data_IF_448603890825
#
_entry.id   IF_448603890825
#
_cell.length_a   1.000
_cell.length_b   1.000
_cell.length_c   1.000
_cell.angle_alpha   90.00
_cell.angle_beta   90.00
_cell.angle_gamma   90.00
#
_symmetry.space_group_name_H-M   'P 1'
#
loop_
_entity.id
_entity.type
_entity.pdbx_description
1 polymer ?
#
# COMPACT_ATOMS: atom_id res chain seq x y z
N UNK A 1 2.82 -28.95 0.49
CA UNK A 1 1.86 -27.48 0.35
C UNK A 1 2.89 -27.09 -0.78
N UNK A 2 2.10 -26.61 -1.99
CA UNK A 2 2.58 -25.94 -3.20
C UNK A 2 3.11 -24.51 -3.02
N UNK A 3 3.96 -24.01 -3.42
CA UNK A 3 4.99 -22.28 -3.18
C UNK A 3 3.77 -21.27 -3.57
N UNK A 4 2.64 -21.62 -4.53
CA UNK A 4 1.86 -20.90 -4.31
C UNK A 4 0.67 -20.88 -3.65
N UNK A 5 0.34 -21.98 -2.64
CA UNK A 5 -0.55 -21.87 -2.02
C UNK A 5 -0.08 -21.48 -0.02
N UNK A 6 1.32 -21.32 -0.44
CA UNK A 6 2.16 -20.80 0.79
C UNK A 6 2.19 -19.02 0.28
N UNK A 7 2.23 -18.40 -0.36
CA UNK A 7 2.28 -16.94 -1.03
C UNK A 7 0.53 -16.82 -0.40
N UNK A 8 -0.40 -17.26 -0.82
CA UNK A 8 -1.77 -16.20 -0.45
C UNK A 8 -1.70 -17.32 1.10
N UNK A 9 -1.33 -18.11 1.70
CA UNK A 9 -1.51 -17.81 3.19
C UNK A 9 -0.55 -16.98 3.89
N UNK A 10 0.67 -16.18 3.54
CA UNK A 10 1.55 -15.58 4.11
C UNK A 10 0.58 -14.10 3.61
N UNK A 11 0.26 -13.97 2.39
CA UNK A 11 -0.75 -12.78 1.84
C UNK A 11 -2.38 -12.99 3.39
N UNK A 12 -2.60 -14.08 3.42
CA UNK A 12 -4.18 -13.87 4.48
C UNK A 12 -3.47 -14.32 5.73
N UNK A 13 -2.14 -14.36 6.37
CA UNK A 13 -1.72 -13.54 7.47
C UNK A 13 -1.56 -12.25 8.20
N UNK A 14 -1.56 -11.93 7.08
CA UNK A 14 -1.26 -10.19 7.28
C UNK A 14 -2.96 -9.72 6.84
N UNK A 15 -3.66 -9.91 5.97
CA UNK A 15 -4.66 -9.11 5.95
C UNK A 15 -6.38 -9.67 6.63
N UNK A 16 -5.80 -10.90 7.36
CA UNK A 16 -6.41 -10.98 7.97
C UNK A 16 -7.16 -11.27 9.66
N UNK A 17 -5.47 -10.39 10.20
CA UNK A 17 -5.20 -10.88 11.29
C UNK A 17 -5.85 -9.93 12.13
N UNK A 18 -6.21 -8.87 11.78
CA UNK A 18 -7.15 -7.54 12.76
C UNK A 18 -8.16 -8.04 13.31
N UNK A 19 -9.04 -9.21 12.03
CA UNK A 19 -10.54 -9.89 12.54
C UNK A 19 -10.26 -10.81 13.61
N UNK A 20 -9.09 -11.36 13.20
CA UNK A 20 -8.28 -12.57 14.29
C UNK A 20 -8.58 -12.14 15.34
N UNK A 21 -7.85 -11.04 16.12
CA UNK A 21 -7.83 -10.19 16.79
C UNK A 21 -8.86 -9.82 17.63
N UNK A 22 -9.59 -9.05 16.78
CA UNK A 22 -11.13 -8.56 17.55
C UNK A 22 -12.06 -9.38 17.81
N UNK A 23 -11.53 -11.03 17.58
CA UNK A 23 -12.64 -12.36 17.53
C UNK A 23 -12.19 -12.53 19.04
N UNK A 24 -10.90 -11.49 19.66
CA UNK A 24 -10.32 -12.11 21.35
C UNK A 24 -9.43 -12.74 21.18
N UNK A 25 -8.91 -12.72 20.44
CA UNK A 25 -7.34 -13.77 19.98
C UNK A 25 -6.31 -12.47 20.35
N UNK A 26 -5.17 -12.77 20.84
CA UNK A 26 -4.02 -12.00 21.60
C UNK A 26 -3.13 -11.21 20.47
N UNK A 27 -3.23 -10.34 20.55
CA UNK A 27 -2.66 -9.05 19.76
C UNK A 27 -1.11 -9.36 18.64
N UNK A 28 -0.51 -10.19 19.52
CA UNK A 28 0.50 -10.95 19.26
C UNK A 28 0.47 -11.68 17.32
N UNK A 29 -0.92 -12.25 17.06
CA UNK A 29 -1.10 -12.25 16.02
C UNK A 29 -0.82 -11.09 14.68
N UNK A 30 -0.95 -10.16 15.01
CA UNK A 30 -0.95 -8.94 14.05
C UNK A 30 0.50 -8.86 13.98
N UNK A 31 1.37 -9.39 14.29
CA UNK A 31 2.52 -9.75 13.71
C UNK A 31 3.47 -10.75 13.11
N UNK A 32 2.77 -11.88 12.99
CA UNK A 32 2.68 -13.27 12.00
C UNK A 32 3.26 -13.04 11.10
N UNK A 33 2.64 -11.88 10.20
CA UNK A 33 3.20 -11.89 8.45
C UNK A 33 4.98 -11.32 8.69
N UNK A 34 5.28 -10.83 9.35
CA UNK A 34 6.51 -10.35 10.20
C UNK A 34 7.71 -11.79 10.01
N UNK A 35 6.97 -12.85 10.24
CA UNK A 35 7.97 -14.30 9.91
C UNK A 35 7.11 -14.97 8.60
N UNK A 36 6.38 -14.60 8.36
CA UNK A 36 5.52 -15.75 7.06
C UNK A 36 5.75 -14.98 6.12
N UNK A 37 6.15 -13.89 5.93
CA UNK A 37 6.21 -13.31 4.50
C UNK A 37 7.65 -13.14 4.25
N UNK A 38 9.01 -13.44 4.84
CA UNK A 38 10.13 -13.40 4.60
C UNK A 38 10.25 -15.33 4.69
N UNK A 39 9.90 -15.97 4.84
CA UNK A 39 9.95 -17.07 5.16
C UNK A 39 9.59 -17.38 4.27
N UNK A 40 8.49 -17.64 3.38
CA UNK A 40 7.90 -17.72 1.97
C UNK A 40 8.69 -17.24 0.85
N UNK A 41 9.03 -16.23 1.23
CA UNK A 41 9.89 -15.37 -0.24
C UNK A 41 11.17 -16.83 -0.52
N UNK A 42 11.68 -16.53 1.24
CA UNK A 42 13.21 -17.56 1.37
C UNK A 42 13.03 -18.99 0.94
N UNK A 43 11.91 -20.04 0.93
CA UNK A 43 11.15 -21.25 0.52
C UNK A 43 11.06 -20.55 -0.78
N UNK A 44 10.38 -19.67 -1.39
CA UNK A 44 9.96 -19.97 -2.93
C UNK A 44 11.49 -19.74 -3.72
N UNK A 45 12.22 -18.46 -3.09
CA UNK A 45 13.80 -18.78 -3.57
C UNK A 45 14.74 -20.04 -3.65
N UNK A 46 14.76 -20.76 -2.96
CA UNK A 46 15.15 -21.78 -2.72
C UNK A 46 14.66 -22.58 -3.47
N UNK A 47 13.18 -23.26 -3.54
CA UNK A 47 12.57 -24.17 -3.98
C UNK A 47 12.23 -23.96 -5.79
N UNK A 48 12.34 -23.10 -6.07
CA UNK A 48 11.74 -22.77 -7.40
C UNK A 48 12.52 -22.13 -8.31
N UNK A 49 12.74 -23.32 -9.59
CA UNK A 49 13.94 -23.22 -10.41
C UNK A 49 13.62 -22.60 -11.82
N UNK A 50 13.99 -21.17 -11.50
CA UNK A 50 13.80 -20.48 -13.03
C UNK A 50 14.45 -20.46 -13.75
N UNK A 51 14.13 -20.64 -14.84
CA UNK A 51 14.83 -20.81 -16.56
C UNK A 51 15.08 -19.39 -16.90
N UNK A 52 13.85 -18.37 -16.64
CA UNK A 52 14.06 -17.20 -17.39
C UNK A 52 15.15 -15.93 -16.64
N UNK A 53 16.32 -15.28 -17.66
CA UNK A 53 17.49 -14.59 -16.79
C UNK A 53 17.00 -13.08 -17.17
N UNK A 54 16.09 -12.73 -17.25
CA UNK A 54 15.01 -11.79 -17.37
C UNK A 54 14.82 -11.71 -15.49
N UNK A 55 13.88 -13.01 -15.32
CA UNK A 55 13.41 -13.04 -13.73
C UNK A 55 14.57 -12.87 -12.89
N UNK A 56 15.08 -14.24 -13.27
CA UNK A 56 16.80 -13.80 -12.07
C UNK A 56 17.44 -12.51 -11.69
N UNK A 57 17.28 -11.75 -13.07
CA UNK A 57 18.27 -10.41 -13.11
C UNK A 57 17.13 -9.58 -12.20
N UNK A 58 15.83 -9.73 -12.28
CA UNK A 58 15.22 -8.59 -11.48
C UNK A 58 14.58 -8.97 -9.91
N UNK A 59 14.91 -10.52 -9.69
CA UNK A 59 14.86 -10.87 -8.21
C UNK A 59 16.26 -10.10 -7.83
N UNK A 60 16.96 -10.77 -8.43
CA UNK A 60 18.67 -10.25 -7.71
C UNK A 60 18.74 -8.73 -7.63
N UNK A 61 18.64 -8.00 -8.34
CA UNK A 61 18.54 -6.54 -8.18
C UNK A 61 17.59 -6.40 -7.10
N UNK A 62 16.21 -6.83 -7.19
CA UNK A 62 15.69 -6.32 -5.48
C UNK A 62 16.21 -7.20 -4.61
N UNK A 63 16.51 -7.98 -4.27
CA UNK A 63 17.20 -8.57 -3.11
C UNK A 63 18.39 -7.36 -2.99
N UNK A 64 19.35 -7.06 -4.13
CA UNK A 64 20.20 -6.15 -3.67
C UNK A 64 19.72 -5.04 -2.71
N UNK A 65 18.45 -4.07 -3.75
CA UNK A 65 18.52 -3.30 -3.16
C UNK A 65 17.62 -3.46 -1.73
N UNK A 66 16.62 -4.38 -1.19
CA UNK A 66 16.87 -4.89 0.14
C UNK A 66 17.80 -4.65 1.24
N UNK A 67 18.81 -5.69 0.72
CA UNK A 67 20.15 -5.90 1.45
C UNK A 67 20.84 -4.74 1.84
N UNK A 68 21.13 -3.70 0.86
CA UNK A 68 21.43 -2.14 0.72
C UNK A 68 20.67 -1.51 1.66
N UNK A 69 19.16 -1.39 1.91
CA UNK A 69 18.29 -0.43 2.74
C UNK A 69 18.33 -1.28 4.21
N UNK A 70 18.49 -2.70 3.75
CA UNK A 70 19.10 -3.39 5.77
C UNK A 70 20.23 -2.68 6.07
N UNK A 71 21.18 -2.10 5.17
CA UNK A 71 22.16 -1.88 6.00
C UNK A 71 22.18 -0.75 6.23
N UNK A 72 21.28 0.02 5.26
CA UNK A 72 21.36 1.63 5.95
C UNK A 72 20.31 1.64 7.41
N UNK A 73 19.18 0.90 7.27
CA UNK A 73 19.11 0.65 8.60
C UNK A 73 19.41 0.39 9.94
N UNK A 74 20.38 -0.57 9.52
CA UNK A 74 21.23 -1.20 10.92
C UNK A 74 22.13 0.14 11.10
N UNK A 75 22.83 0.80 10.10
CA UNK A 75 23.31 2.15 10.13
C UNK A 75 23.06 3.09 11.17
N UNK A 76 21.74 3.57 10.84
CA UNK A 76 20.53 4.06 12.07
C UNK A 76 20.41 3.69 12.88
N UNK A 77 20.37 2.57 13.03
CA UNK A 77 20.23 1.43 14.12
C UNK A 77 20.91 1.98 15.43
N UNK A 78 22.48 1.73 14.61
CA UNK A 78 23.31 2.04 15.58
C UNK A 78 24.01 3.49 15.96
N UNK A 79 23.95 3.94 15.09
CA UNK A 79 23.98 5.43 15.11
C UNK A 79 23.31 6.28 16.28
N UNK A 80 21.97 5.68 16.19
CA UNK A 80 20.54 6.30 17.00
C UNK A 80 20.56 5.55 18.06
N UNK A 81 21.07 4.22 18.43
CA UNK A 81 21.04 3.24 19.39
C UNK A 81 19.76 2.79 19.50
N UNK A 82 18.96 2.80 18.72
CA UNK A 82 17.52 1.48 18.47
C UNK A 82 17.97 0.53 18.76
N UNK A 83 16.51 0.41 19.44
CA UNK A 83 16.72 -1.29 20.24
C UNK A 83 16.34 -2.22 18.82
N UNK A 84 17.12 -3.59 19.05
CA UNK A 84 16.87 -4.75 17.67
C UNK A 84 16.09 -4.32 17.12
N UNK A 85 14.25 -4.70 18.57
CA UNK A 85 13.12 -5.06 17.65
C UNK A 85 12.83 -3.86 16.67
N UNK A 86 13.74 -2.75 16.95
CA UNK A 86 13.13 -1.56 16.09
C UNK A 86 13.51 -1.59 14.99
N UNK A 87 14.71 -2.00 14.69
CA UNK A 87 15.26 -2.54 13.73
C UNK A 87 14.81 -3.54 12.60
N UNK A 88 14.67 -4.51 13.47
CA UNK A 88 13.78 -5.59 12.71
C UNK A 88 12.15 -5.18 12.37
N UNK A 89 11.63 -4.60 13.76
CA UNK A 89 10.20 -4.49 12.98
C UNK A 89 9.90 -3.61 11.78
N UNK A 90 10.89 -2.64 11.92
CA UNK A 90 10.50 -1.02 10.93
C UNK A 90 10.90 -1.55 9.63
N UNK A 91 12.34 -2.63 9.65
CA UNK A 91 12.74 -2.45 8.22
C UNK A 91 11.55 -3.65 7.66
N UNK A 92 11.45 -4.48 8.31
CA UNK A 92 10.09 -5.39 7.98
C UNK A 92 8.52 -4.63 7.65
N UNK A 93 8.00 -3.73 8.37
CA UNK A 93 7.16 -3.06 7.42
C UNK A 93 7.23 -2.58 6.35
N UNK A 94 8.58 -2.18 6.07
CA UNK A 94 8.74 -1.75 4.40
C UNK A 94 9.08 -1.98 3.57
N UNK A 95 9.61 -3.23 3.83
CA UNK A 95 10.36 -4.32 3.00
C UNK A 95 9.69 -5.58 2.41
N UNK A 96 8.62 -5.89 3.34
CA UNK A 96 7.61 -6.87 3.17
C UNK A 96 6.84 -7.40 1.87
N UNK A 97 6.13 -6.09 1.10
CA UNK A 97 5.94 -5.72 -0.29
C UNK A 97 6.86 -5.99 -1.21
N UNK A 98 7.69 -6.13 -0.90
CA UNK A 98 9.00 -5.87 -1.93
C UNK A 98 9.11 -8.06 -2.12
N UNK A 99 9.58 -8.29 -0.48
CA UNK A 99 9.71 -9.87 -0.02
C UNK A 99 8.59 -10.59 -0.74
N UNK A 100 7.12 -10.35 -0.67
CA UNK A 100 6.11 -10.92 -1.29
C UNK A 100 6.28 -10.80 -2.88
N UNK A 101 6.26 -9.80 -3.16
CA UNK A 101 6.97 -9.15 -4.91
C UNK A 101 7.76 -10.12 -5.28
N UNK A 102 8.76 -10.71 -5.07
CA UNK A 102 9.98 -11.51 -5.34
C UNK A 102 9.52 -12.57 -5.08
N UNK A 103 8.55 -13.34 -4.06
CA UNK A 103 8.37 -14.69 -4.26
C UNK A 103 7.09 -14.44 -5.59
N UNK A 104 6.14 -13.75 -5.85
CA UNK A 104 5.22 -13.84 -6.68
C UNK A 104 6.09 -14.03 -8.01
N UNK A 105 6.99 -12.70 -8.38
CA UNK A 105 7.97 -12.77 -9.51
C UNK A 105 8.54 -14.13 -10.12
N UNK A 106 9.37 -14.75 -8.72
CA UNK A 106 9.88 -15.91 -9.12
C UNK A 106 9.30 -17.53 -8.91
N UNK A 107 8.03 -17.18 -9.06
CA UNK A 107 7.50 -18.56 -9.22
C UNK A 107 7.13 -18.45 -10.92
N UNK A 108 7.20 -19.86 -11.49
CA UNK A 108 6.78 -20.43 -12.72
C UNK A 108 5.19 -20.65 -13.24
N UNK A 109 5.03 -19.33 -12.74
CA UNK A 109 3.16 -19.54 -12.53
C UNK A 109 2.63 -20.53 -14.38
N UNK A 110 1.69 -21.54 -14.36
CA UNK A 110 1.04 -21.98 -14.86
C UNK A 110 -0.20 -20.83 -15.40
N UNK A 111 -1.10 -21.04 -16.50
CA UNK A 111 -2.05 -20.48 -16.82
C UNK A 111 -3.87 -21.07 -15.77
N UNK A 112 -3.09 -22.14 -15.05
CA UNK A 112 -4.44 -22.78 -14.03
C UNK A 112 -4.30 -21.97 -12.60
N UNK A 113 -2.66 -21.97 -12.21
CA UNK A 113 -2.34 -21.59 -10.87
C UNK A 113 -2.38 -20.12 -10.85
N UNK A 114 -2.20 -19.65 -12.14
CA UNK A 114 -2.74 -17.44 -11.95
C UNK A 114 -3.64 -17.72 -12.13
N UNK A 115 -5.03 -18.19 -12.70
CA UNK A 115 -6.26 -18.40 -12.64
C UNK A 115 -6.49 -18.79 -10.87
N UNK A 116 -5.77 -19.64 -10.05
CA UNK A 116 -6.24 -20.00 -8.95
C UNK A 116 -5.81 -18.38 -7.29
N UNK A 117 -4.60 -17.83 -7.83
CA UNK A 117 -4.29 -16.54 -7.51
C UNK A 117 -5.40 -16.05 -7.62
N UNK A 118 -5.98 -15.11 -8.50
CA UNK A 118 -6.91 -14.15 -8.97
C UNK A 118 -8.33 -14.74 -8.44
N UNK A 119 -8.32 -15.74 -8.21
CA UNK A 119 -10.19 -16.59 -7.66
C UNK A 119 -9.69 -16.09 -5.86
N UNK A 120 -8.39 -16.87 -5.53
CA UNK A 120 -8.42 -16.39 -4.15
C UNK A 120 -7.91 -14.80 -3.49
N UNK A 121 -7.51 -14.51 -4.37
CA UNK A 121 -7.53 -12.74 -4.12
C UNK A 121 -8.98 -12.03 -4.69
N UNK A 122 -9.37 -12.55 -5.16
CA UNK A 122 -10.76 -11.70 -5.53
C UNK A 122 -11.40 -12.21 -4.25
N UNK A 123 -11.62 -13.41 -3.85
CA UNK A 123 -12.61 -13.67 -2.77
C UNK A 123 -12.26 -12.96 -1.12
N UNK A 124 -11.17 -13.32 -1.44
CA UNK A 124 -10.40 -11.77 0.10
C UNK A 124 -10.87 -10.23 -0.11
N UNK A 125 -10.47 -10.11 -1.33
CA UNK A 125 -11.18 -8.44 -1.55
C UNK A 125 -12.84 -8.69 -1.23
N UNK A 126 -13.47 -9.12 -2.32
CA UNK A 126 -14.66 -9.43 -2.14
C UNK A 126 -14.98 -9.42 -0.57
N UNK A 127 -14.72 -10.60 -0.12
CA UNK A 127 -14.86 -10.74 1.51
C UNK A 127 -15.13 -9.43 2.08
N UNK A 128 -13.29 -8.62 1.93
CA UNK A 128 -13.49 -7.33 2.59
C UNK A 128 -14.53 -5.99 2.04
N UNK A 129 -14.53 -5.89 1.37
CA UNK A 129 -15.74 -5.11 0.65
C UNK A 129 -16.80 -5.22 1.72
N UNK A 130 -17.62 -6.59 1.30
CA UNK A 130 -19.26 -7.14 1.77
C UNK A 130 -18.74 -6.81 3.40
N UNK A 131 -17.61 -7.17 3.73
CA UNK A 131 -17.68 -6.98 5.46
C UNK A 131 -17.48 -5.70 5.94
N UNK A 132 -16.74 -4.47 5.26
CA UNK A 132 -17.12 -2.88 5.36
C UNK A 132 -18.37 -2.56 5.25
N UNK A 133 -19.38 -2.65 4.17
CA UNK A 133 -20.46 -2.38 3.77
C UNK A 133 -21.87 -3.12 4.89
N UNK A 134 -21.27 -4.64 5.34
CA UNK A 134 -22.05 -4.75 6.55
C UNK A 134 -22.29 -4.27 7.60
N UNK A 135 -20.87 -3.51 8.54
CA UNK A 135 -19.93 -3.02 9.27
C UNK A 135 -20.87 -1.68 9.51
N UNK A 136 -21.11 -0.90 8.26
CA UNK A 136 -21.85 0.24 8.38
C UNK A 136 -23.44 0.03 8.81
N UNK A 137 -23.71 -0.99 8.42
CA UNK A 137 -25.45 -1.53 8.73
C UNK A 137 -25.61 -2.11 10.04
N UNK A 138 -24.31 -2.75 10.55
CA UNK A 138 -24.53 -3.36 11.88
C UNK A 138 -24.25 -2.32 13.25
N UNK A 139 -23.21 -1.24 12.36
CA UNK A 139 -23.14 -0.12 13.68
C UNK A 139 -23.79 0.58 13.64
N UNK A 140 -24.94 1.22 12.85
CA UNK A 140 -26.16 2.12 12.73
C UNK A 140 -27.34 1.67 13.45
N UNK A 141 -27.32 -0.04 13.41
CA UNK A 141 -28.30 -1.00 14.33
C UNK A 141 -27.79 -1.06 15.69
N UNK A 142 -26.85 -0.69 15.93
CA UNK A 142 -26.31 -0.81 17.30
C UNK A 142 -26.05 -2.20 17.23
N UNK A 143 -25.96 -3.48 16.74
CA UNK A 143 -25.36 -4.82 16.42
C UNK A 143 -24.05 -4.69 16.91
N UNK A 144 -23.00 -3.92 16.20
CA UNK A 144 -22.05 -3.92 16.48
C UNK A 144 -21.49 -2.64 17.24
N UNK A 145 -20.15 -2.38 18.26
CA UNK A 145 -19.99 -1.90 19.36
C UNK A 145 -19.21 -0.48 17.95
N UNK A 146 -19.00 1.04 18.22
CA UNK A 146 -18.26 1.66 17.81
C UNK A 146 -17.26 1.59 19.17
N UNK A 147 -16.01 1.85 18.13
CA UNK A 147 -14.98 2.53 19.61
C UNK A 147 -14.91 4.10 19.62
N UNK A 148 -13.86 4.67 20.34
CA UNK A 148 -13.79 6.34 20.23
C UNK A 148 -13.60 7.26 19.00
N UNK A 149 -13.79 6.47 17.97
CA UNK A 149 -13.58 7.00 16.56
C UNK A 149 -15.39 7.89 16.29
N UNK A 150 -15.47 8.22 14.89
CA UNK A 150 -16.74 8.06 14.37
C UNK A 150 -17.16 7.29 13.59
N UNK A 151 -18.74 7.24 13.65
CA UNK A 151 -19.27 5.51 12.97
C UNK A 151 -18.35 5.59 11.49
N UNK A 152 -18.05 6.98 10.72
CA UNK A 152 -17.56 6.12 9.36
C UNK A 152 -16.29 5.70 9.24
N UNK A 153 -15.64 5.90 10.59
CA UNK A 153 -14.40 5.22 10.63
C UNK A 153 -13.90 4.26 11.53
N UNK A 154 -15.35 3.48 11.83
CA UNK A 154 -15.54 2.99 12.49
C UNK A 154 -16.07 1.25 10.78
N UNK A 155 -16.12 2.02 9.99
CA UNK A 155 -15.92 1.01 8.84
C UNK A 155 -15.03 0.81 8.08
N UNK A 156 -14.27 -0.57 8.19
CA UNK A 156 -13.06 -0.92 8.27
C UNK A 156 -12.53 -2.42 7.23
N UNK A 157 -13.92 -2.99 7.02
CA UNK A 157 -13.64 -4.05 6.49
C UNK A 157 -12.69 -4.92 7.43
N UNK A 158 -11.92 -6.21 6.76
CA UNK A 158 -10.82 -6.44 7.23
C UNK A 158 -10.09 -6.23 8.34
N UNK A 159 -9.86 -4.69 8.40
CA UNK A 159 -9.26 -4.15 9.32
C UNK A 159 -9.96 -3.24 10.36
N UNK A 160 -10.97 -3.58 10.88
CA UNK A 160 -11.44 -3.64 11.67
C UNK A 160 -10.84 -3.30 13.36
N UNK A 161 -11.30 -2.01 13.41
CA UNK A 161 -10.54 -1.69 15.23
C UNK A 161 -9.70 -1.66 14.92
N UNK A 162 -9.10 -1.24 13.87
CA UNK A 162 -7.64 0.00 13.82
C UNK A 162 -7.42 1.36 13.69
N UNK A 163 -7.02 2.22 14.31
CA UNK A 163 -6.63 3.46 13.71
C UNK A 163 -6.24 3.85 12.48
N UNK A 164 -7.16 4.39 11.87
CA UNK A 164 -6.79 4.39 10.06
C UNK A 164 -7.23 3.74 9.32
N UNK A 165 -7.36 2.51 10.18
CA UNK A 165 -8.66 1.07 9.33
C UNK A 165 -9.12 1.56 8.03
N UNK A 166 -9.86 2.53 8.29
CA UNK A 166 -11.57 2.95 7.10
C UNK A 166 -10.31 3.49 6.15
N UNK A 167 -8.89 4.33 5.85
CA UNK A 167 -8.18 4.46 4.99
C UNK A 167 -8.24 3.43 4.39
N UNK A 168 -7.38 2.84 5.07
CA UNK A 168 -6.58 1.36 4.42
C UNK A 168 -7.92 0.10 3.87
N UNK A 169 -8.97 0.25 3.98
CA UNK A 169 -9.98 -0.55 3.41
C UNK A 169 -10.32 0.01 2.76
N UNK A 170 -10.51 1.37 2.39
CA UNK A 170 -10.98 1.84 1.36
C UNK A 170 -10.04 2.15 0.17
N UNK A 171 -8.73 2.08 0.35
CA UNK A 171 -7.63 2.04 -0.55
C UNK A 171 -7.13 0.74 -1.02
N UNK A 172 -7.66 -0.17 -0.27
CA UNK A 172 -7.85 -1.50 -0.62
C UNK A 172 -8.68 -2.36 -1.94
N UNK A 173 -9.80 -1.53 -0.88
CA UNK A 173 -11.21 -2.30 -2.19
C UNK A 173 -10.93 -1.13 -3.59
N UNK A 174 -10.66 -0.08 -3.88
CA UNK A 174 -10.49 0.90 -5.01
C UNK A 174 -9.32 0.50 -5.43
N UNK A 175 -8.48 -0.05 -4.94
CA UNK A 175 -7.42 -0.82 -5.29
C UNK A 175 -7.50 -2.02 -6.56
N UNK A 176 -8.50 -3.20 -5.66
CA UNK A 176 -8.75 -4.39 -5.86
C UNK A 176 -9.85 -4.02 -7.05
N UNK A 177 -10.76 -3.04 -6.90
CA UNK A 177 -11.73 -3.13 -7.82
C UNK A 177 -11.34 -2.39 -8.77
N UNK A 178 -10.60 -1.41 -9.38
CA UNK A 178 -9.74 -0.87 -10.22
C UNK A 178 -8.77 -2.00 -11.16
N UNK A 179 -8.02 -3.02 -10.21
CA UNK A 179 -7.90 -3.94 -11.09
C UNK A 179 -8.57 -5.42 -11.71
N UNK A 180 -9.89 -5.37 -10.85
CA UNK A 180 -10.87 -6.24 -11.43
C UNK A 180 -11.61 -5.54 -12.85
N UNK A 181 -11.81 -4.16 -12.72
CA UNK A 181 -12.50 -3.17 -14.13
C UNK A 181 -11.41 -3.11 -15.07
N UNK A 182 -10.14 -3.81 -14.91
CA UNK A 182 -9.49 -3.27 -16.08
C UNK A 182 -8.57 -4.57 -16.20
N UNK A 183 -8.44 -5.48 -15.73
CA UNK A 183 -7.49 -6.98 -15.96
C UNK A 183 -8.63 -7.79 -15.84
N UNK A 184 -9.60 -7.83 -15.60
CA UNK A 184 -10.38 -9.18 -15.66
C UNK A 184 -11.58 -8.92 -17.03
N UNK A 185 -11.09 -8.76 -17.65
CA UNK A 185 -11.88 -8.74 -19.09
C UNK A 185 -12.93 -10.16 -19.36
N UNK A 186 -12.29 -11.08 -19.08
CA UNK A 186 -13.16 -12.49 -19.01
C UNK A 186 -14.45 -12.67 -17.96
N UNK A 187 -14.49 -11.49 -17.40
CA UNK A 187 -16.29 -11.26 -16.57
C UNK A 187 -16.82 -9.62 -17.15
N UNK A 188 -18.04 -10.20 -16.78
CA UNK A 188 -19.08 -9.67 -18.03
C UNK A 188 -18.76 -8.24 -17.17
N UNK A 189 -19.55 -7.07 -18.13
CA UNK A 189 -18.86 -5.51 -17.88
C UNK A 189 -20.36 -5.13 -16.21
N UNK A 190 -20.88 -5.54 -16.35
CA UNK A 190 -22.00 -5.58 -15.14
C UNK A 190 -21.73 -5.72 -13.71
N UNK A 191 -21.20 -6.65 -14.35
CA UNK A 191 -20.20 -7.62 -12.71
C UNK A 191 -19.02 -6.65 -12.38
N UNK A 192 -17.97 -6.20 -13.33
CA UNK A 192 -16.72 -5.64 -13.42
C UNK A 192 -17.20 -3.92 -12.01
N UNK A 193 -18.18 -3.50 -13.14
CA UNK A 193 -19.04 -2.27 -12.97
C UNK A 193 -19.84 -2.05 -11.03
N UNK A 194 -20.22 -3.42 -10.87
CA UNK A 194 -20.98 -3.52 -9.44
C UNK A 194 -19.63 -3.72 -8.59
N UNK A 195 -18.67 -4.50 -8.58
CA UNK A 195 -17.92 -4.18 -7.72
C UNK A 195 -17.38 -3.06 -7.15
N UNK A 196 -16.57 -2.30 -8.75
CA UNK A 196 -16.29 -1.04 -8.57
C UNK A 196 -17.20 0.39 -7.69
N UNK A 197 -18.68 -0.31 -8.42
CA UNK A 197 -19.21 0.58 -7.34
C UNK A 197 -19.54 0.87 -6.07
N UNK A 198 -19.33 -0.58 -5.50
CA UNK A 198 -19.45 -1.55 -4.35
C UNK A 198 -18.57 -0.92 -3.45
N UNK A 199 -17.11 -0.69 -3.90
CA UNK A 199 -16.09 -0.43 -3.62
C UNK A 199 -15.82 1.04 -3.53
N UNK A 200 -16.56 1.99 -4.26
CA UNK A 200 -16.88 3.95 -3.97
C UNK A 200 -17.65 3.68 -2.43
N UNK A 201 -18.59 2.86 -2.99
CA UNK A 201 -20.10 3.22 -1.81
C UNK A 201 -19.29 2.62 -0.60
N UNK A 202 -18.26 1.67 -0.31
CA UNK A 202 -17.42 1.53 1.09
C UNK A 202 -16.52 2.73 1.29
N UNK A 203 -16.16 3.30 0.63
CA UNK A 203 -15.31 4.25 0.09
C UNK A 203 -16.15 5.24 1.23
N UNK A 204 -17.19 6.35 0.61
CA UNK A 204 -18.10 7.12 0.88
C UNK A 204 -18.47 6.70 2.22
N UNK A 205 -18.98 5.52 2.80
CA UNK A 205 -19.55 4.95 4.12
C UNK A 205 -18.36 5.19 4.84
N UNK A 206 -17.28 5.42 4.59
CA UNK A 206 -15.71 4.67 5.54
C UNK A 206 -15.52 6.47 5.75
N UNK A 207 -16.30 7.34 5.05
CA UNK A 207 -15.51 8.71 5.09
C UNK A 207 -13.95 9.14 4.42
N UNK A 208 -13.50 8.31 3.57
CA UNK A 208 -12.17 7.73 3.13
C UNK A 208 -12.18 9.08 2.25
N UNK A 209 -11.92 9.76 2.13
CA UNK A 209 -12.37 10.62 0.90
C UNK A 209 -10.72 10.80 0.22
N UNK A 210 -9.95 11.02 0.59
CA UNK A 210 -8.31 11.41 0.79
C UNK A 210 -8.13 10.20 -0.75
N UNK A 211 -8.67 8.51 -0.44
CA UNK A 211 -8.29 7.97 -1.17
C UNK A 211 -8.77 8.25 -2.88
N UNK A 212 -9.97 8.76 -2.75
CA UNK A 212 -10.38 9.48 -4.09
C UNK A 212 -9.01 10.82 -4.66
N UNK A 213 -8.78 11.29 -3.98
CA UNK A 213 -8.10 12.58 -4.21
C UNK A 213 -6.57 11.97 -4.50
N UNK A 214 -6.11 10.74 -3.89
CA UNK A 214 -4.79 9.98 -4.21
C UNK A 214 -5.42 9.54 -5.58
N UNK A 215 -6.37 8.95 -5.71
CA UNK A 215 -6.33 8.26 -7.46
C UNK A 215 -6.10 9.59 -8.26
N UNK A 216 -7.05 10.71 -8.28
CA UNK A 216 -7.12 11.49 -8.84
C UNK A 216 -5.49 12.38 -9.33
N UNK A 217 -4.75 12.16 -8.03
CA UNK A 217 -3.34 12.44 -8.13
C UNK A 217 -2.25 11.58 -9.13
N UNK A 218 -2.63 10.42 -8.53
CA UNK A 218 -1.97 9.33 -9.44
C UNK A 218 -2.06 9.24 -10.82
N UNK A 219 -3.62 9.13 -11.14
CA UNK A 219 -3.60 9.61 -12.08
C UNK A 219 -3.37 10.45 -13.22
N UNK A 220 -3.08 12.17 -12.66
CA UNK A 220 -2.55 12.94 -13.45
C UNK A 220 -0.63 12.92 -13.45
N UNK A 221 -0.55 11.50 -12.23
CA UNK A 221 0.94 11.75 -12.75
C UNK A 221 1.57 10.96 -13.62
N UNK A 222 0.33 9.52 -13.86
CA UNK A 222 0.16 8.68 -15.24
C UNK A 222 -0.02 9.46 -16.45
N UNK A 223 -0.93 10.27 -16.55
CA UNK A 223 -0.88 11.33 -17.71
C UNK A 223 0.68 11.82 -17.97
N UNK A 224 1.04 12.30 -17.08
CA UNK A 224 2.31 12.99 -17.64
C UNK A 224 3.60 11.89 -17.96
N UNK A 225 3.57 10.89 -17.25
CA UNK A 225 4.35 9.56 -17.85
C UNK A 225 4.43 8.82 -19.06
N UNK A 226 2.88 9.40 -19.63
CA UNK A 226 2.21 8.84 -20.76
C UNK A 226 2.73 9.84 -22.07
N UNK A 227 3.64 11.21 -21.90
CA UNK A 227 3.86 12.39 -22.50
C UNK A 227 3.91 11.53 -24.07
N UNK A 228 5.13 10.25 -23.99
CA UNK A 228 5.78 9.85 -25.63
C UNK A 228 4.36 9.65 -26.11
N UNK A 229 3.29 9.19 -26.00
CA UNK A 229 2.04 8.73 -26.35
C UNK A 229 0.84 9.55 -26.63
N UNK A 230 0.87 10.51 -27.69
CA UNK A 230 0.08 11.04 -27.93
C UNK A 230 -1.43 11.08 -27.50
N UNK A 231 -1.17 9.75 -28.51
CA UNK A 231 -2.67 9.32 -28.08
C UNK A 231 -3.60 8.90 -27.02
N UNK A 232 -2.61 8.20 -26.32
CA UNK A 232 -2.95 7.82 -24.64
C UNK A 232 -3.24 8.82 -23.89
N UNK A 233 -2.60 10.02 -24.19
CA UNK A 233 -2.45 11.07 -23.50
C UNK A 233 -3.78 12.13 -23.83
N UNK A 234 -4.12 11.93 -24.49
CA UNK A 234 -5.31 12.71 -24.98
C UNK A 234 -6.45 11.75 -23.97
N UNK A 235 -6.31 10.48 -24.67
CA UNK A 235 -7.73 9.65 -24.35
C UNK A 235 -7.22 9.34 -23.11
N UNK A 236 -6.16 9.81 -21.78
CA UNK A 236 -6.60 10.00 -20.95
C UNK A 236 -6.97 11.35 -20.29
N UNK A 237 -6.55 13.03 -20.90
CA UNK A 237 -7.08 13.61 -20.45
C UNK A 237 -8.10 13.83 -20.54
N UNK A 238 -9.00 13.19 -21.50
CA UNK A 238 -10.72 13.32 -22.36
C UNK A 238 -11.08 12.80 -20.64
N UNK A 239 -10.80 11.36 -20.68
CA UNK A 239 -11.21 10.59 -19.16
C UNK A 239 -10.99 11.01 -17.98
N UNK A 240 -10.59 11.78 -17.35
CA UNK A 240 -9.76 12.82 -16.51
C UNK A 240 -10.38 14.06 -16.18
N UNK A 241 -10.94 14.63 -17.54
CA UNK A 241 -11.56 15.69 -17.52
C UNK A 241 -13.29 15.74 -17.23
N UNK A 242 -14.02 14.30 -17.71
CA UNK A 242 -15.33 13.82 -17.55
C UNK A 242 -15.09 13.37 -16.14
N UNK A 243 -14.35 12.75 -15.71
CA UNK A 243 -14.31 12.30 -14.30
C UNK A 243 -14.39 13.38 -13.47
N UNK A 244 -13.14 14.49 -13.57
CA UNK A 244 -13.66 15.59 -12.33
C UNK A 244 -14.58 16.11 -12.85
N UNK A 245 -15.11 16.35 -13.54
CA UNK A 245 -16.56 17.19 -13.89
C UNK A 245 -17.63 16.44 -13.11
N UNK A 246 -17.73 15.33 -13.47
CA UNK A 246 -18.74 14.53 -12.60
C UNK A 246 -18.66 14.49 -11.45
N UNK A 247 -17.43 14.25 -10.78
CA UNK A 247 -16.76 14.53 -9.58
C UNK A 247 -17.34 16.21 -8.91
N UNK A 248 -17.08 16.99 -9.33
CA UNK A 248 -17.61 18.24 -8.71
C UNK A 248 -18.99 18.13 -9.00
N UNK A 249 -19.80 17.78 -10.07
CA UNK A 249 -21.38 17.36 -10.08
C UNK A 249 -21.50 16.90 -8.79
N UNK A 250 -20.96 15.89 -8.16
CA UNK A 250 -21.88 14.91 -7.43
C UNK A 250 -21.45 15.97 -6.09
N UNK A 251 -20.21 16.54 -5.76
CA UNK A 251 -20.64 17.58 -4.54
C UNK A 251 -21.29 18.20 -4.50
N UNK A 252 -21.68 18.46 -5.68
CA UNK A 252 -22.82 20.24 -5.22
C UNK A 252 -24.59 19.32 -5.24
N UNK A 253 -24.27 18.15 -5.68
CA UNK A 253 -26.06 17.79 -6.41
C UNK A 253 -25.93 16.22 -5.62
N UNK A 254 -25.07 15.74 -4.87
CA UNK A 254 -25.48 14.21 -4.18
C UNK A 254 -24.96 14.57 -2.47
N UNK A 255 -25.28 14.28 -1.63
CA UNK A 255 -25.30 14.56 -0.20
C UNK A 255 -24.56 13.94 0.26
N UNK A 256 -24.24 12.67 0.12
CA UNK A 256 -22.81 11.87 0.07
C UNK A 256 -21.55 12.56 -0.11
N UNK A 257 -21.61 13.35 -1.33
CA UNK A 257 -20.22 14.04 -1.59
C UNK A 257 -19.96 15.30 -0.90
N UNK A 258 -21.24 15.72 -0.36
CA UNK A 258 -21.34 16.79 0.37
C UNK A 258 -19.61 17.52 1.48
N UNK A 259 -19.48 16.00 2.11
CA UNK A 259 -18.40 16.23 2.90
C UNK A 259 -17.08 16.59 2.22
N UNK A 260 -16.98 16.73 1.21
CA UNK A 260 -15.29 16.68 0.18
C UNK A 260 -15.57 18.22 0.06
N UNK A 261 -16.82 19.34 0.84
CA UNK A 261 -16.90 20.85 0.40
C UNK A 261 -15.96 21.39 1.57
N UNK A 262 -15.35 20.43 2.98
CA UNK A 262 -14.76 21.03 3.89
C UNK A 262 -13.18 21.24 4.02
N UNK A 263 -12.83 20.60 2.40
CA UNK A 263 -11.23 20.52 1.81
C UNK A 263 -11.24 21.61 1.34
N UNK A 264 -12.33 22.75 0.36
CA UNK A 264 -12.30 23.75 -0.46
C UNK A 264 -12.16 24.46 0.02
N UNK A 265 -11.64 25.20 1.31
CA UNK A 265 -11.67 26.73 2.23
C UNK A 265 -10.54 27.18 1.91
N UNK A 266 -10.83 28.45 1.56
CA UNK A 266 -9.95 29.33 1.48
C UNK A 266 -8.36 29.77 2.37
N UNK A 267 -7.20 29.92 2.60
CA UNK A 267 -6.50 30.54 3.37
C UNK A 267 -5.70 29.37 4.32
N UNK A 268 -6.42 28.02 4.39
CA UNK A 268 -5.81 26.59 4.85
C UNK A 268 -4.74 26.57 4.50
N UNK A 269 -4.51 26.35 2.98
CA UNK A 269 -3.59 26.34 2.67
C UNK A 269 -2.50 27.12 2.30
N UNK A 270 -2.02 28.03 2.49
CA UNK A 270 -1.16 29.12 2.25
C UNK A 270 -0.02 28.85 3.09
N UNK A 271 1.08 29.77 3.22
CA UNK A 271 2.26 29.00 3.66
C UNK A 271 2.49 28.74 5.05
N UNK A 272 1.60 29.73 5.71
CA UNK A 272 1.17 29.98 6.91
C UNK A 272 -0.19 29.70 7.92
N UNK A 273 -0.64 28.51 6.35
CA UNK A 273 -2.19 28.46 6.93
C UNK A 273 -2.20 27.05 7.65
N UNK A 274 -3.04 26.87 8.44
CA UNK A 274 -3.14 25.88 9.17
C UNK A 274 -3.12 24.58 8.69
N UNK A 275 -3.46 24.18 7.74
CA UNK A 275 -3.49 22.98 7.49
C UNK A 275 -1.85 22.56 7.06
N UNK A 276 -1.33 23.69 6.54
CA UNK A 276 0.71 23.51 6.31
C UNK A 276 0.78 23.45 7.28
N UNK A 277 1.11 24.37 8.30
CA UNK A 277 1.73 23.95 9.50
C UNK A 277 1.18 22.72 9.96
N UNK A 278 0.27 22.46 10.30
CA UNK A 278 -0.66 20.96 10.91
C UNK A 278 0.44 20.25 10.06
N UNK A 279 0.04 19.89 8.81
CA UNK A 279 0.57 18.47 7.93
C UNK A 279 2.62 18.85 7.94
N UNK A 280 3.08 20.11 8.42
CA UNK A 280 4.45 20.28 8.35
C UNK A 280 4.90 20.09 9.95
N UNK A 281 4.28 19.85 10.76
CA UNK A 281 4.56 19.95 12.01
C UNK A 281 5.67 18.93 12.59
N UNK A 282 5.46 17.69 11.82
CA UNK A 282 6.13 16.50 12.57
C UNK A 282 7.49 16.67 11.48
N UNK A 283 8.02 17.54 10.80
CA UNK A 283 9.39 17.68 9.98
C UNK A 283 10.22 18.91 10.94
N UNK A 284 9.37 20.03 11.27
CA UNK A 284 9.66 20.89 12.45
C UNK A 284 10.16 20.25 13.31
N UNK A 285 9.22 19.05 14.03
CA UNK A 285 9.82 18.34 15.54
C UNK A 285 10.82 17.22 14.99
N UNK A 286 11.17 16.51 13.84
CA UNK A 286 12.25 16.08 13.72
C UNK A 286 13.03 16.61 13.71
N UNK A 287 13.52 17.71 13.02
CA UNK A 287 14.27 18.82 12.99
C UNK A 287 14.96 19.35 14.20
N UNK A 288 14.43 19.45 15.26
CA UNK A 288 14.76 20.27 16.33
C UNK A 288 14.91 18.72 17.42
N UNK A 289 15.35 17.78 16.90
CA UNK A 289 15.61 16.31 17.87
C UNK A 289 17.06 16.31 16.86
N UNK A 290 17.62 16.45 15.87
CA UNK A 290 18.90 16.37 15.26
C UNK A 290 19.91 16.63 16.22
N UNK A 291 20.69 15.91 16.33
CA UNK A 291 22.06 16.64 17.62
C UNK A 291 22.71 16.75 16.58
N UNK A 292 22.97 15.96 15.29
CA UNK A 292 24.19 15.35 14.57
C UNK A 292 24.03 15.72 13.28
N UNK A 293 24.89 16.36 12.17
CA UNK A 293 24.63 15.99 10.75
C UNK A 293 24.37 14.76 10.30
N UNK A 294 25.10 13.61 10.89
CA UNK A 294 24.38 12.34 10.67
C UNK A 294 23.38 12.14 10.71
N UNK A 295 22.40 12.81 11.18
CA UNK A 295 21.01 12.53 11.65
C UNK A 295 20.39 13.42 9.99
N UNK A 296 20.74 13.53 9.79
CA UNK A 296 20.26 14.20 8.02
C UNK A 296 20.69 13.03 6.93
N UNK A 297 21.40 11.98 7.23
CA UNK A 297 21.70 11.04 6.40
C UNK A 297 21.13 9.73 7.00
N UNK A 298 21.34 9.42 8.35
CA UNK A 298 20.51 8.33 8.80
C UNK A 298 19.58 8.37 9.36
N UNK A 299 19.07 9.86 9.59
CA UNK A 299 18.11 10.05 10.71
C UNK A 299 17.93 9.64 11.98
N UNK A 300 17.25 9.50 12.62
CA UNK A 300 17.04 9.66 14.24
C UNK A 300 16.55 8.26 14.37
N UNK A 301 16.85 7.30 13.87
CA UNK A 301 16.41 5.81 14.41
C UNK A 301 15.54 5.06 13.78
N UNK A 302 15.17 3.61 13.62
CA UNK A 302 13.81 3.36 13.09
C UNK A 302 13.19 2.87 14.48
N UNK A 303 11.73 3.70 14.25
CA UNK A 303 11.07 3.43 15.58
C UNK A 303 10.91 5.07 16.47
N UNK A 304 11.48 5.93 16.28
CA UNK A 304 11.96 6.77 17.15
C UNK A 304 11.23 7.83 16.55
N UNK A 305 10.47 7.80 15.00
CA UNK A 305 9.95 9.41 14.50
C UNK A 305 7.91 8.71 14.36
N UNK A 306 8.03 9.39 13.42
CA UNK A 306 6.63 9.71 13.50
C UNK A 306 5.64 8.34 12.15
N UNK A 307 6.72 7.76 12.10
CA UNK A 307 6.22 6.31 11.76
C UNK A 307 4.98 5.28 11.95
N UNK A 308 4.94 4.80 11.35
CA UNK A 308 4.30 3.07 12.04
C UNK A 308 4.75 2.69 12.81
N UNK A 309 5.74 2.62 13.29
CA UNK A 309 6.42 1.24 14.36
C UNK A 309 6.42 2.74 15.99
N UNK A 310 6.96 4.04 15.41
CA UNK A 310 7.04 5.39 16.47
C UNK A 310 5.56 5.99 16.58
N UNK A 311 4.86 6.04 15.28
CA UNK A 311 3.79 6.89 15.84
C UNK A 311 2.60 6.13 16.34
N UNK A 312 2.42 4.92 15.91
CA UNK A 312 1.43 4.03 16.63
C UNK A 312 1.27 2.54 16.86
N UNK A 313 2.86 2.09 17.08
CA UNK A 313 3.04 0.60 17.76
C UNK A 313 3.58 1.03 18.98
N UNK A 314 4.93 1.94 19.11
CA UNK A 314 5.21 2.09 20.32
C UNK A 314 4.85 3.71 20.98
N UNK A 315 4.09 4.09 20.10
CA UNK A 315 3.99 5.64 20.80
C UNK A 315 3.51 5.81 22.50
N UNK A 316 4.17 6.63 22.84
CA UNK A 316 3.24 6.61 24.07
C UNK A 316 1.91 6.87 24.87
N UNK A 317 1.31 7.46 23.85
CA UNK A 317 -0.23 7.71 24.24
C UNK A 317 -1.23 6.77 23.70
N UNK A 318 -0.96 5.86 22.45
CA UNK A 318 -1.10 5.48 21.74
C UNK A 318 -0.61 4.22 21.19
N UNK A 319 0.07 3.59 22.03
CA UNK A 319 1.40 2.26 21.52
C UNK A 319 0.57 1.40 21.86
N UNK A 320 -0.24 0.57 21.17
CA UNK A 320 -1.35 -0.55 21.95
C UNK A 320 0.19 -1.92 22.17
N UNK A 321 1.29 -1.68 21.59
CA UNK A 321 1.86 -2.68 21.58
C UNK A 321 3.49 -2.63 22.57
N UNK A 322 3.39 -1.44 23.25
CA UNK A 322 4.28 -1.50 24.14
C UNK A 322 4.92 -2.30 25.01
N UNK A 323 3.54 -2.85 25.87
CA UNK A 323 4.13 -4.07 26.90
C UNK A 323 4.65 -4.85 26.18
N UNK A 324 3.97 -5.47 24.90
CA UNK A 324 4.96 -6.58 23.86
C UNK A 324 6.33 -6.42 23.59
N UNK A 325 6.72 -5.19 23.33
CA UNK A 325 7.59 -4.75 22.32
C UNK A 325 9.27 -4.67 23.29
N UNK A 326 8.56 -4.03 24.33
CA UNK A 326 9.66 -3.58 25.66
C UNK A 326 10.72 -4.34 26.20
N UNK A 327 9.64 -5.76 26.37
CA UNK A 327 10.90 -6.76 26.95
C UNK A 327 11.54 -7.39 26.18
N UNK A 328 11.21 -6.96 24.62
CA UNK A 328 12.31 -7.55 23.55
C UNK A 328 13.17 -6.89 23.25
N UNK A 329 13.36 -5.63 24.24
CA UNK A 329 14.17 -4.38 24.05
C UNK A 329 14.12 -3.51 22.78
N UNK A 330 12.63 -2.95 22.55
CA UNK A 330 12.16 -1.89 22.05
C UNK A 330 12.44 -0.67 22.69
N UNK A 331 12.66 0.26 21.72
CA UNK A 331 13.11 1.95 22.23
C UNK A 331 12.15 2.84 21.68
N UNK A 332 11.89 4.00 22.39
CA UNK A 332 11.46 5.13 21.49
C UNK A 332 11.68 6.40 22.44
N UNK A 333 11.38 7.46 20.96
CA UNK A 333 11.66 8.75 21.26
C UNK A 333 10.53 9.77 21.71
N UNK A 334 10.35 10.93 22.38
CA UNK A 334 8.79 11.83 22.22
C UNK A 334 8.62 12.25 21.57
N UNK A 335 9.35 12.29 19.74
CA UNK A 335 8.83 13.06 18.80
C UNK A 335 7.41 12.37 18.67
N UNK A 336 7.27 11.27 18.34
CA UNK A 336 5.71 11.00 17.95
C UNK A 336 4.81 11.75 19.28
N UNK A 337 5.08 11.50 19.95
CA UNK A 337 4.14 12.27 21.47
C UNK A 337 4.16 14.16 21.14
N UNK A 338 5.19 14.01 20.71
CA UNK A 338 5.27 16.10 20.29
C UNK A 338 4.22 16.17 19.65
N UNK A 339 4.33 15.79 18.77
CA UNK A 339 3.08 15.61 17.48
C UNK A 339 2.39 15.40 17.68
N UNK A 340 1.63 14.34 18.14
CA UNK A 340 0.61 14.07 18.41
C UNK A 340 -0.14 14.71 19.84
N UNK A 341 0.20 15.56 20.37
CA UNK A 341 0.04 16.61 21.13
C UNK A 341 -1.04 17.77 20.40
N UNK A 342 0.12 18.25 19.03
CA UNK A 342 -0.34 19.23 17.85
C UNK A 342 -1.96 18.80 17.42
N UNK A 343 -1.76 17.55 17.25
CA UNK A 343 -2.63 17.13 15.79
C UNK A 343 -3.93 16.34 16.73
N UNK A 344 -4.10 15.92 18.05
CA UNK A 344 -5.04 15.20 18.16
C UNK A 344 -6.40 16.15 19.06
N UNK A 345 -6.33 17.06 19.38
CA UNK A 345 -7.21 18.17 19.51
C UNK A 345 -7.70 19.20 18.26
N UNK A 346 -6.86 19.03 17.36
CA UNK A 346 -6.95 20.06 16.22
C UNK A 346 -8.08 19.38 15.39
N UNK A 347 -8.97 21.07 15.04
CA UNK A 347 -10.51 20.75 14.16
C UNK A 347 -10.23 20.22 12.76
N UNK A 348 -8.59 20.10 12.33
CA UNK A 348 -8.35 19.41 11.11
C UNK A 348 -7.64 17.75 11.54
N UNK A 349 -7.83 17.24 12.34
CA UNK A 349 -7.75 16.53 12.43
C UNK A 349 -8.73 15.12 11.79
N UNK A 350 -7.75 15.12 10.28
CA UNK A 350 -8.20 13.96 9.40
C UNK A 350 -6.87 13.78 9.22
N UNK A 351 -7.72 12.15 8.28
CA UNK A 351 -5.99 11.23 7.97
C UNK A 351 -5.13 12.37 6.94
N UNK A 352 -5.96 12.95 6.20
CA UNK A 352 -6.12 13.75 5.17
C UNK A 352 -4.22 14.81 5.65
N UNK A 353 -4.54 15.65 6.56
CA UNK A 353 -4.04 16.45 7.08
C UNK A 353 -3.02 16.13 8.06
N UNK A 354 -3.10 15.14 8.73
CA UNK A 354 -2.02 13.90 9.49
C UNK A 354 -0.69 14.67 9.50
N UNK A 355 -0.04 15.18 10.43
CA UNK A 355 1.47 15.04 10.10
C UNK A 355 2.06 13.59 10.21
N UNK A 356 1.05 12.86 10.86
CA UNK A 356 1.91 11.55 11.08
C UNK A 356 1.46 10.28 9.81
N UNK A 357 2.73 11.17 8.66
CA UNK A 357 3.01 10.23 7.50
C UNK A 357 3.98 9.74 7.06
N UNK A 358 3.69 8.49 5.90
CA UNK A 358 5.05 7.46 6.07
C UNK A 358 6.47 8.24 5.08
N UNK A 359 6.29 8.70 4.47
CA UNK A 359 7.29 9.77 4.01
C UNK A 359 8.12 10.96 4.56
N UNK A 360 7.56 11.18 5.82
CA UNK A 360 8.26 11.81 6.84
C UNK A 360 8.92 11.25 7.87
N UNK A 361 8.17 9.78 8.44
CA UNK A 361 8.40 8.48 8.96
C UNK A 361 9.90 8.19 8.54
N UNK A 362 9.71 7.56 7.42
CA UNK A 362 11.03 6.76 6.66
C UNK A 362 12.03 7.70 6.50
N UNK A 363 12.31 9.38 6.27
CA UNK A 363 13.30 10.34 6.10
C UNK A 363 13.65 10.49 8.06
N UNK A 364 12.80 10.50 8.60
CA UNK A 364 12.86 10.94 10.05
C UNK A 364 13.47 9.66 10.93
N UNK A 365 13.29 8.66 10.07
CA UNK A 365 13.82 7.49 10.70
C UNK A 365 15.07 6.90 9.96
N UNK A 366 15.28 7.29 8.98
CA UNK A 366 16.29 6.69 8.10
C UNK A 366 17.67 7.58 7.15
N UNK A 367 16.65 8.46 7.65
CA UNK A 367 17.61 10.06 6.96
C UNK A 367 17.35 10.02 5.56
N UNK A 368 17.84 10.95 4.60
CA UNK A 368 17.96 10.97 3.21
C UNK A 368 18.60 9.83 2.84
N UNK A 369 19.55 8.55 3.01
CA UNK A 369 19.97 7.81 2.58
C UNK A 369 18.86 6.83 2.45
N UNK A 370 18.29 6.11 3.39
CA UNK A 370 17.45 5.61 3.45
C UNK A 370 15.86 5.75 2.82
N UNK A 371 15.49 6.68 2.56
CA UNK A 371 14.39 7.45 2.02
C UNK A 371 15.24 7.19 0.32
N UNK A 372 16.18 7.56 0.12
CA UNK A 372 16.96 7.28 -1.75
C UNK A 372 16.78 5.70 -1.66
N UNK A 373 17.24 4.86 -0.76
CA UNK A 373 17.46 3.56 -0.33
C UNK A 373 15.98 2.56 -0.68
N UNK A 374 14.72 3.42 -0.24
CA UNK A 374 13.39 2.92 -0.72
C UNK A 374 12.67 3.16 -1.85
N UNK A 375 12.99 4.68 -1.94
CA UNK A 375 12.81 5.04 -3.43
C UNK A 375 13.21 3.83 -4.25
N UNK A 376 14.44 3.54 -4.52
CA UNK A 376 15.51 2.78 -5.44
C UNK A 376 14.53 1.63 -5.43
N UNK A 377 14.16 0.76 -4.16
CA UNK A 377 12.95 -0.27 -4.49
C UNK A 377 12.57 0.21 -4.87
N UNK A 378 11.06 1.03 -5.17
CA UNK A 378 10.07 1.21 -5.72
C UNK A 378 10.71 1.79 -7.64
N UNK A 379 11.70 2.37 -8.09
CA UNK A 379 12.56 2.57 -9.10
C UNK A 379 12.60 1.39 -9.62
N UNK A 380 13.17 0.33 -8.77
CA UNK A 380 13.61 -1.24 -10.05
C UNK A 380 11.90 -1.67 -10.11
N UNK A 381 10.94 -1.72 -9.23
CA UNK A 381 9.84 -2.26 -9.65
C UNK A 381 9.15 -1.64 -10.71
N UNK A 382 9.19 -0.10 -10.83
CA UNK A 382 8.93 0.27 -11.83
C UNK A 382 9.31 0.14 -13.06
N UNK A 383 10.83 0.01 -13.57
CA UNK A 383 11.35 -0.38 -14.61
C UNK A 383 11.26 -1.68 -14.83
N UNK A 384 11.47 -2.73 -13.92
CA UNK A 384 11.23 -4.09 -14.06
C UNK A 384 10.48 -5.04 -14.51
N UNK A 385 9.16 -4.76 -13.33
CA UNK A 385 7.51 -5.02 -13.14
C UNK A 385 6.63 -4.73 -13.87
N UNK A 386 6.48 -3.45 -13.95
CA UNK A 386 5.70 -2.78 -14.39
C UNK A 386 5.76 -2.42 -15.52
N UNK A 387 5.05 -3.41 -16.03
CA UNK A 387 5.01 -3.26 -18.13
C UNK A 387 3.51 -2.82 -18.52
N UNK A 388 2.51 -2.49 -17.19
CA UNK A 388 1.24 -2.14 -17.83
C UNK A 388 1.39 -1.00 -17.35
N UNK A 389 0.37 0.27 -17.65
CA UNK A 389 -0.33 1.67 -17.14
C UNK A 389 -1.01 1.14 -15.48
N UNK A 390 -1.93 0.17 -15.69
CA UNK A 390 -2.50 -0.50 -14.18
C UNK A 390 -1.23 -0.59 -13.11
N UNK A 391 -0.17 -1.38 -13.39
CA UNK A 391 0.98 -1.31 -12.29
C UNK A 391 1.62 -0.44 -12.06
N UNK A 392 1.79 1.17 -12.90
CA UNK A 392 2.21 2.12 -12.66
C UNK A 392 1.36 2.76 -12.42
N UNK A 393 0.20 2.95 -12.20
CA UNK A 393 -0.79 3.47 -11.66
C UNK A 393 -1.06 3.30 -10.05
N UNK A 394 -0.72 1.80 -10.25
CA UNK A 394 -0.59 1.42 -8.46
C UNK A 394 0.59 1.88 -7.40
N UNK A 395 1.62 2.02 -8.47
CA UNK A 395 2.94 2.86 -8.05
C UNK A 395 2.60 4.30 -7.64
N UNK A 396 2.15 4.70 -8.66
CA UNK A 396 1.56 5.85 -8.45
C UNK A 396 1.08 6.79 -7.59
N UNK A 397 0.09 5.61 -7.08
CA UNK A 397 -0.77 5.30 -5.86
C UNK A 397 0.12 5.00 -4.68
N UNK A 398 1.12 4.61 -4.71
CA UNK A 398 1.67 4.24 -3.47
C UNK A 398 2.48 5.64 -3.06
N UNK A 399 3.46 6.05 -4.35
CA UNK A 399 3.86 7.35 -4.04
C UNK A 399 3.01 8.21 -3.39
N UNK A 400 1.72 8.69 -3.73
CA UNK A 400 1.04 10.14 -3.06
C UNK A 400 0.11 9.44 -1.73
N UNK A 401 -0.45 7.92 -1.95
CA UNK A 401 -0.37 7.82 -0.13
C UNK A 401 0.66 8.03 1.01
N UNK A 402 2.27 8.37 0.44
CA UNK A 402 3.11 8.33 1.19
C UNK A 402 3.06 9.94 2.22
N UNK A 403 2.03 10.45 1.73
CA UNK A 403 1.70 11.86 2.56
C UNK A 403 0.24 11.76 2.97
N UNK A 404 -0.12 10.85 3.05
CA UNK A 404 -1.53 10.60 3.23
C UNK A 404 -1.13 9.05 4.44
N UNK A 405 -1.50 9.84 5.93
CA UNK A 405 -0.99 8.80 7.24
C UNK A 405 0.55 7.72 6.93
N UNK A 406 0.32 7.12 7.66
CA UNK A 406 1.48 6.04 7.43
C UNK A 406 1.38 4.84 6.49
N UNK A 407 0.27 4.99 5.48
CA UNK A 407 -0.26 4.00 4.52
C UNK A 407 1.24 3.34 3.52
N UNK A 408 1.77 3.63 3.57
CA UNK A 408 3.02 2.66 3.18
C UNK A 408 3.40 2.33 3.95
N UNK A 409 3.37 2.17 5.23
CA UNK A 409 3.65 1.04 6.41
C UNK A 409 2.68 0.26 6.51
N UNK A 410 1.19 0.53 6.24
CA UNK A 410 0.26 -0.59 6.49
C UNK A 410 0.51 -2.23 5.44
N UNK A 411 0.50 -2.71 6.15
CA UNK A 411 1.43 -3.79 5.30
C UNK A 411 -0.19 -4.74 4.65
N UNK A 412 -1.03 -4.58 5.11
CA UNK A 412 -2.56 -4.73 4.49
C UNK A 412 -2.90 -4.28 3.09
N UNK A 413 -2.19 -2.94 3.04
CA UNK A 413 -2.20 -1.68 2.01
C UNK A 413 -1.38 -2.56 0.77
N UNK A 414 0.34 -2.74 1.25
CA UNK A 414 1.20 -2.94 0.94
C UNK A 414 1.23 -3.80 0.06
N UNK A 415 1.25 -5.20 0.61
CA UNK A 415 1.01 -6.33 0.32
C UNK A 415 0.03 -6.95 -0.79
N UNK A 416 -1.26 -6.09 -0.43
CA UNK A 416 -1.89 -5.97 -1.97
C UNK A 416 -1.74 -5.58 -3.29
N UNK A 417 -0.92 -4.24 -2.73
CA UNK A 417 -0.50 -3.63 -3.94
C UNK A 417 0.40 -4.54 -4.83
N UNK A 418 1.75 -5.14 -3.83
CA UNK A 418 2.77 -5.77 -4.43
C UNK A 418 1.83 -7.40 -4.82
N UNK A 419 0.99 -7.58 -4.44
CA UNK A 419 -0.03 -8.86 -5.11
C UNK A 419 -0.19 -8.47 -6.40
N UNK A 420 -1.49 -7.33 -6.40
CA UNK A 420 -1.50 -6.66 -7.68
C UNK A 420 -0.71 -6.39 -9.05
N UNK A 421 0.42 -5.99 -8.57
CA UNK A 421 1.30 -6.12 -9.67
C UNK A 421 2.03 -7.04 -10.10
N UNK A 422 2.28 -8.17 -8.90
CA UNK A 422 2.88 -9.20 -9.05
C UNK A 422 1.95 -9.93 -10.21
N UNK A 423 0.96 -10.60 -10.07
CA UNK A 423 -0.82 -11.09 -10.91
C UNK A 423 -0.55 -10.51 -12.07
N UNK A 424 -0.18 -9.08 -12.11
CA UNK A 424 -0.24 -8.35 -13.71
C UNK A 424 1.24 -8.82 -14.47
N UNK A 425 2.03 -8.66 -13.98
CA UNK A 425 3.02 -9.25 -14.54
C UNK A 425 3.44 -10.80 -15.07
N UNK A 426 2.40 -11.56 -14.43
CA UNK A 426 2.30 -12.54 -14.78
C UNK A 426 0.98 -13.30 -16.08
N UNK A 427 0.25 -12.23 -15.86
CA UNK A 427 -0.99 -12.28 -16.90
C UNK A 427 -0.40 -11.65 -18.08
N UNK A 428 1.07 -10.91 -18.28
CA UNK A 428 1.42 -10.09 -19.16
C UNK A 428 2.52 -10.85 -19.58
N UNK A 429 3.21 -11.25 -19.22
CA UNK A 429 4.44 -12.80 -19.16
C UNK A 429 3.81 -14.12 -19.90
N UNK A 430 2.95 -14.50 -19.66
CA UNK A 430 1.50 -15.73 -20.05
C UNK A 430 1.21 -15.59 -21.54
N UNK A 431 0.98 -13.83 -21.79
CA UNK A 431 0.36 -13.25 -23.13
C UNK A 431 1.13 -13.46 -23.74
N UNK A 432 2.74 -12.93 -23.42
CA UNK A 432 3.46 -12.70 -24.63
C UNK A 432 4.13 -14.04 -24.82
N UNK A 433 4.34 -15.06 -24.35
CA UNK A 433 4.46 -16.23 -24.92
C UNK A 433 3.43 -17.08 -25.58
N UNK A 434 2.39 -17.21 -25.30
CA UNK A 434 1.15 -17.55 -26.01
C UNK A 434 1.14 -17.00 -27.85
N UNK A 435 1.30 -15.69 -27.66
CA UNK A 435 1.46 -14.89 -28.91
C UNK A 435 2.95 -15.52 -29.49
N UNK A 436 4.07 -15.89 -29.09
CA UNK A 436 5.13 -15.92 -30.07
C UNK A 436 5.07 -17.71 -30.49
N UNK A 437 4.29 -18.49 -29.35
CA UNK A 437 4.23 -19.40 -29.68
C UNK A 437 3.26 -19.96 -30.64
N UNK A 438 2.11 -19.35 -31.20
CA UNK A 438 1.43 -19.27 -32.51
C UNK A 438 2.06 -18.43 -33.27
N UNK A 439 2.90 -17.93 -33.21
CA UNK A 439 3.49 -17.23 -34.58
C UNK A 439 4.42 -18.22 -34.65
N UNK A 440 5.16 -18.95 -34.29
CA UNK A 440 6.23 -19.83 -34.91
C UNK A 440 5.61 -21.10 -35.49
N UNK A 441 4.72 -21.83 -34.78
CA UNK A 441 3.59 -22.74 -35.57
C UNK A 441 3.27 -22.01 -36.68
N UNK A 442 2.44 -20.65 -36.86
CA UNK A 442 2.24 -20.66 -38.17
C UNK A 442 3.41 -20.39 -39.01
N UNK A 443 4.55 -19.96 -38.69
CA UNK A 443 5.81 -19.74 -39.60
C UNK A 443 6.05 -21.40 -40.22
N UNK A 444 5.89 -22.80 -39.39
CA UNK A 444 6.47 -23.81 -39.47
C UNK A 444 5.31 -24.50 -41.02
N UNK A 445 3.91 -23.82 -40.32
CA UNK A 445 2.82 -24.17 -41.53
C UNK A 445 3.01 -23.79 -43.41
N UNK A 446 3.69 -22.67 -42.92
CA UNK A 446 3.92 -22.19 -44.21
C UNK A 446 5.00 -22.47 -44.71
N UNK A 447 6.34 -22.76 -43.90
CA UNK A 447 7.21 -23.54 -44.40
C UNK A 447 6.85 -24.96 -44.92
N UNK A 448 5.91 -25.84 -44.83
CA UNK A 448 5.36 -27.20 -45.47
C UNK A 448 4.55 -27.10 -46.50
N UNK A 449 4.06 -25.70 -47.11
CA UNK A 449 2.78 -25.44 -48.29
C UNK A 449 3.42 -24.79 -48.98
N UNK A 450 4.71 -24.27 -48.92
CA UNK A 450 5.39 -23.88 -50.22
C UNK A 450 5.54 -24.60 -51.09
N UNK A 451 5.16 -24.92 -52.53
CA UNK A 451 6.03 -25.97 -53.59
C UNK A 451 7.17 -25.64 -53.46
N UNK A 452 8.01 -26.56 -54.09
CA UNK A 452 9.74 -26.66 -54.14
C UNK A 452 10.05 -25.37 -55.45
#
# INVERSE_FOLDING_TARGET
MSNSSLIIIAFATCFFARNIVSLGLPSVINFIHFATIPIVCLITLITTKVKNQTQIKTTKQLLFCLLFFLIVTLVSSLINQAGAINLVLNFLILAEPFMLLIAIISLPLTKEKLKQFQVWLSRFCLFHIFLAISQYYLLITGFLQRSDMTLADNVQGVFYWSNGGHVVGASVGTAFSLYYFVARKTSPLWLRASILVASVYHLLLADAKQVILVMFAAWFLLIITSLGDIRKTVLYLIAALIAVYLFVWCMQNVELFRHFNTWIRPGIYEPEGEATLLKTSSIRIIISYFQSPLNWLFGLGPGHTVGRLGGWMLGYRFGRYWELLEPLGATRLFISADVWAIYKDHWLNSSFFSPLFSWVGIWGNFGFLGLGAYVWLWVVVWHRVCSSDFSKYMILNVLIHGFILTQLEEPGYMLLIAFLIGIRWHELSLSKKTVLVSKCSNDQVKQVTSPP
#
